data_IF_398592471612
#
_entry.id   IF_398592471612
#
_cell.length_a   1.000
_cell.length_b   1.000
_cell.length_c   1.000
_cell.angle_alpha   90.00
_cell.angle_beta   90.00
_cell.angle_gamma   90.00
#
_symmetry.space_group_name_H-M   'P 1'
#
loop_
_entity.id
_entity.type
_entity.pdbx_description
1 polymer ?
#
# COMPACT_ATOMS: atom_id res chain seq x y z
N UNK A 1 -28.75 -46.29 -33.96
CA UNK A 1 -27.77 -45.56 -32.65
C UNK A 1 -26.72 -47.18 -32.81
N UNK A 2 -26.82 -48.08 -33.03
CA UNK A 2 -25.68 -49.36 -32.40
C UNK A 2 -24.78 -49.24 -33.65
N UNK A 3 -25.11 -48.83 -34.93
CA UNK A 3 -24.03 -48.75 -36.13
C UNK A 3 -23.08 -47.72 -35.46
N UNK A 4 -23.82 -46.24 -35.52
CA UNK A 4 -22.48 -45.43 -35.03
C UNK A 4 -21.82 -45.84 -33.91
N UNK A 5 -22.22 -46.67 -32.79
CA UNK A 5 -21.65 -46.85 -31.85
C UNK A 5 -20.82 -47.61 -31.64
N UNK A 6 -20.52 -48.28 -32.91
CA UNK A 6 -19.88 -49.57 -33.51
C UNK A 6 -18.57 -48.69 -34.10
N UNK A 7 -18.78 -48.04 -35.11
CA UNK A 7 -18.28 -47.05 -35.75
C UNK A 7 -16.82 -45.87 -35.07
N UNK A 8 -17.92 -45.53 -33.51
CA UNK A 8 -16.91 -44.97 -32.52
C UNK A 8 -16.16 -45.89 -32.20
N UNK A 9 -16.59 -47.00 -31.25
CA UNK A 9 -15.74 -47.81 -31.16
C UNK A 9 -14.34 -48.17 -31.75
N UNK A 10 -14.64 -48.62 -33.16
CA UNK A 10 -13.65 -49.29 -34.55
C UNK A 10 -12.37 -47.83 -34.41
N UNK A 11 -13.17 -46.56 -34.91
CA UNK A 11 -12.61 -45.53 -34.75
C UNK A 11 -11.66 -45.25 -33.37
N UNK A 12 -12.19 -45.58 -32.57
CA UNK A 12 -11.31 -45.15 -31.35
C UNK A 12 -10.26 -46.45 -31.01
N UNK A 13 -10.56 -47.51 -31.22
CA UNK A 13 -9.49 -49.20 -31.20
C UNK A 13 -8.54 -48.49 -32.45
N UNK A 14 -8.89 -47.94 -33.81
CA UNK A 14 -7.82 -48.09 -34.93
C UNK A 14 -6.59 -46.52 -34.00
N UNK A 15 -7.50 -45.51 -33.53
CA UNK A 15 -6.40 -44.46 -32.86
C UNK A 15 -5.85 -44.73 -31.79
N UNK A 16 -5.84 -46.21 -30.58
CA UNK A 16 -5.28 -46.41 -29.52
C UNK A 16 -4.54 -47.41 -29.61
N UNK A 17 -3.68 -48.13 -31.03
CA UNK A 17 -2.81 -48.82 -30.92
C UNK A 17 -1.33 -48.08 -30.73
N UNK A 18 -0.88 -48.96 -28.99
CA UNK A 18 -0.01 -48.06 -28.70
C UNK A 18 1.57 -48.88 -29.10
N UNK A 19 1.54 -49.14 -30.33
CA UNK A 19 2.84 -49.39 -31.26
C UNK A 19 3.00 -48.41 -32.51
N UNK A 20 4.30 -47.70 -31.36
CA UNK A 20 4.77 -46.59 -32.04
C UNK A 20 5.54 -46.44 -33.44
N UNK A 21 5.46 -47.58 -34.23
CA UNK A 21 5.62 -47.69 -35.77
C UNK A 21 3.96 -47.25 -36.72
N UNK A 22 3.10 -47.68 -36.23
CA UNK A 22 1.59 -47.40 -37.14
C UNK A 22 1.53 -46.24 -37.80
N UNK A 23 1.35 -46.46 -39.16
CA UNK A 23 0.94 -45.71 -40.60
C UNK A 23 -0.23 -44.37 -39.44
N UNK A 24 -1.24 -45.34 -38.70
CA UNK A 24 -2.56 -44.38 -38.37
C UNK A 24 -2.73 -43.62 -37.67
N UNK A 25 -0.77 -43.13 -36.64
CA UNK A 25 -1.32 -42.67 -35.67
C UNK A 25 -1.63 -40.93 -36.36
N UNK A 26 -2.56 -40.61 -35.61
CA UNK A 26 -3.26 -38.94 -35.89
C UNK A 26 -2.11 -37.66 -35.84
N UNK A 27 -1.56 -38.00 -34.76
CA UNK A 27 -0.36 -37.19 -34.36
C UNK A 27 0.55 -37.18 -35.56
N UNK A 28 1.10 -38.34 -36.23
CA UNK A 28 1.99 -38.10 -37.43
C UNK A 28 1.86 -37.97 -38.35
N UNK A 29 0.43 -37.65 -38.86
CA UNK A 29 -0.16 -36.42 -40.08
C UNK A 29 0.24 -34.83 -39.30
N UNK A 30 -0.08 -34.55 -38.35
CA UNK A 30 0.10 -33.47 -37.77
C UNK A 30 1.75 -33.42 -37.48
N UNK A 31 2.44 -34.28 -37.45
CA UNK A 31 4.11 -34.42 -37.67
C UNK A 31 4.66 -33.88 -38.88
N UNK A 32 3.80 -34.40 -40.18
CA UNK A 32 4.46 -34.56 -41.30
C UNK A 32 3.77 -33.50 -41.60
N UNK A 33 2.83 -32.61 -41.48
CA UNK A 33 2.79 -31.71 -41.91
C UNK A 33 3.07 -30.04 -40.95
N UNK A 34 3.84 -30.14 -39.94
CA UNK A 34 4.56 -29.17 -39.34
C UNK A 34 6.52 -29.80 -39.94
N UNK A 35 6.57 -30.89 -40.15
CA UNK A 35 7.82 -30.61 -40.37
C UNK A 35 8.72 -30.07 -41.91
N UNK A 36 7.41 -29.02 -42.71
CA UNK A 36 8.17 -28.40 -43.98
C UNK A 36 7.78 -26.95 -43.02
N UNK A 37 7.43 -26.28 -42.20
CA UNK A 37 7.58 -25.27 -41.07
C UNK A 37 8.17 -25.24 -40.36
N UNK A 38 9.08 -26.57 -40.10
CA UNK A 38 10.40 -26.24 -39.07
C UNK A 38 11.76 -25.27 -39.51
N UNK A 39 12.11 -25.67 -40.88
CA UNK A 39 12.96 -24.56 -41.74
C UNK A 39 12.59 -23.48 -41.36
N UNK A 40 11.64 -22.89 -41.60
CA UNK A 40 10.78 -21.28 -41.54
C UNK A 40 10.94 -21.05 -39.97
N UNK A 41 10.84 -21.55 -39.07
CA UNK A 41 10.68 -21.52 -37.65
C UNK A 41 12.30 -20.78 -37.32
N UNK A 42 13.02 -22.12 -37.82
CA UNK A 42 14.40 -22.06 -37.58
C UNK A 42 15.21 -20.80 -38.73
N UNK A 43 14.85 -20.61 -39.47
CA UNK A 43 15.30 -19.11 -39.99
C UNK A 43 14.81 -17.68 -39.20
N UNK A 44 13.50 -17.86 -39.00
CA UNK A 44 13.11 -17.00 -38.17
C UNK A 44 13.19 -16.51 -36.72
N UNK A 45 13.87 -18.23 -36.21
CA UNK A 45 14.10 -17.75 -34.60
C UNK A 45 15.56 -17.04 -34.73
N UNK A 46 16.62 -17.43 -36.14
CA UNK A 46 18.01 -17.17 -36.02
C UNK A 46 18.26 -16.05 -36.55
N UNK A 47 16.71 -14.78 -37.28
CA UNK A 47 16.59 -13.33 -37.54
C UNK A 47 16.41 -13.23 -36.54
N UNK A 48 15.47 -13.11 -35.63
CA UNK A 48 15.35 -12.40 -34.23
C UNK A 48 16.25 -12.51 -33.54
N UNK A 49 17.12 -13.50 -33.06
CA UNK A 49 18.17 -13.96 -32.48
C UNK A 49 19.37 -12.59 -32.87
N UNK A 50 19.65 -12.74 -34.06
CA UNK A 50 21.23 -12.58 -34.85
C UNK A 50 20.54 -10.95 -35.59
N UNK A 51 19.83 -10.80 -36.06
CA UNK A 51 18.92 -9.07 -36.66
C UNK A 51 18.82 -8.30 -35.89
N UNK A 52 17.54 -9.08 -35.21
CA UNK A 52 16.89 -8.44 -34.24
C UNK A 52 17.54 -7.12 -33.23
N UNK A 53 18.31 -7.59 -32.67
CA UNK A 53 19.58 -6.49 -32.06
C UNK A 53 20.05 -6.11 -32.78
N UNK A 54 20.85 -5.95 -33.70
CA UNK A 54 21.72 -5.18 -34.69
C UNK A 54 20.55 -4.25 -35.33
N UNK A 55 19.39 -4.46 -35.87
CA UNK A 55 19.10 -3.07 -36.31
C UNK A 55 18.02 -2.34 -35.24
N UNK A 56 17.62 -3.15 -33.82
CA UNK A 56 17.33 -2.22 -32.80
C UNK A 56 18.43 -1.33 -32.71
N UNK A 57 19.54 -1.52 -32.80
CA UNK A 57 20.61 -0.80 -31.86
C UNK A 57 20.89 0.61 -33.33
N UNK A 58 20.22 0.67 -34.10
CA UNK A 58 20.62 1.10 -35.37
C UNK A 58 19.68 1.81 -35.47
N UNK A 59 18.05 1.43 -35.12
CA UNK A 59 17.38 2.32 -35.53
C UNK A 59 17.23 3.11 -34.06
N UNK A 60 17.80 2.91 -32.81
CA UNK A 60 18.07 3.86 -31.74
C UNK A 60 19.39 4.60 -31.97
N UNK A 61 20.55 4.17 -32.75
CA UNK A 61 21.24 5.42 -33.03
C UNK A 61 20.63 6.21 -34.41
N UNK A 62 20.15 6.19 -34.96
CA UNK A 62 19.92 6.63 -36.01
C UNK A 62 18.36 7.80 -35.20
N UNK A 63 17.28 7.11 -34.53
CA UNK A 63 16.69 8.25 -33.47
C UNK A 63 17.14 9.33 -32.97
N UNK A 64 18.75 9.01 -32.19
CA UNK A 64 19.74 10.23 -31.28
C UNK A 64 20.26 10.89 -32.39
N UNK A 65 20.94 10.19 -33.71
CA UNK A 65 20.83 11.32 -34.78
C UNK A 65 20.08 12.15 -35.20
N UNK A 66 19.25 11.62 -35.57
CA UNK A 66 17.64 12.72 -35.77
C UNK A 66 17.55 13.99 -34.83
N UNK A 67 17.72 13.28 -33.67
CA UNK A 67 17.04 14.36 -32.41
C UNK A 67 18.08 15.28 -32.40
N UNK A 68 19.35 14.89 -32.59
CA UNK A 68 20.56 15.86 -32.23
C UNK A 68 20.64 16.80 -33.43
N UNK A 69 20.32 16.48 -34.52
CA UNK A 69 20.42 16.97 -36.14
C UNK A 69 18.83 18.37 -35.87
N UNK A 70 18.08 17.80 -34.88
CA UNK A 70 16.65 18.43 -35.00
C UNK A 70 16.69 19.36 -33.54
N UNK A 71 17.67 19.30 -32.97
CA UNK A 71 17.45 20.25 -31.52
C UNK A 71 18.43 21.34 -32.55
N UNK A 72 17.71 22.51 -32.10
CA UNK A 72 18.14 24.53 -32.42
C UNK A 72 18.54 24.69 -31.22
N UNK A 73 19.93 25.43 -31.32
CA UNK A 73 20.83 25.11 -30.24
C UNK A 73 19.62 26.02 -28.94
N UNK A 74 19.24 25.67 -27.96
CA UNK A 74 19.02 26.23 -26.50
C UNK A 74 19.91 27.19 -26.19
N UNK A 75 19.68 28.04 -26.09
CA UNK A 75 20.26 29.32 -25.05
C UNK A 75 20.09 28.92 -23.69
N UNK A 76 20.71 28.15 -23.34
CA UNK A 76 20.35 27.77 -22.10
C UNK A 76 20.90 28.55 -21.21
N UNK A 77 19.84 29.57 -20.96
CA UNK A 77 20.66 30.50 -19.60
C UNK A 77 21.64 30.00 -18.67
N UNK A 78 22.42 30.99 -18.74
CA UNK A 78 23.67 30.61 -17.78
C UNK A 78 22.99 30.81 -16.33
N UNK A 79 23.44 29.41 -15.94
CA UNK A 79 22.42 29.12 -14.34
C UNK A 79 23.05 30.29 -13.61
N UNK A 80 22.39 31.29 -12.46
CA UNK A 80 22.48 32.52 -11.81
C UNK A 80 24.08 31.71 -11.23
N UNK A 81 25.58 32.36 -10.96
CA UNK A 81 26.54 32.11 -10.39
C UNK A 81 25.81 31.74 -8.97
N UNK A 82 26.00 30.74 -8.32
CA UNK A 82 26.06 30.84 -6.30
C UNK A 82 26.68 31.67 -6.23
N UNK A 83 25.85 32.50 -5.39
CA UNK A 83 26.61 33.88 -5.06
C UNK A 83 27.28 33.09 -3.59
N UNK A 84 28.69 33.27 -2.89
CA UNK A 84 28.94 32.54 -1.76
C UNK A 84 28.17 33.36 -0.76
N UNK A 85 27.56 32.54 0.59
CA UNK A 85 26.61 32.54 1.79
C UNK A 85 27.53 34.08 1.88
N UNK A 86 26.38 35.01 2.63
CA UNK A 86 26.85 35.85 3.30
C UNK A 86 28.00 35.64 4.33
N UNK A 87 29.02 36.23 4.41
CA UNK A 87 30.53 36.70 4.93
C UNK A 87 30.58 36.56 6.59
N UNK A 88 29.18 37.11 6.67
CA UNK A 88 28.79 37.81 8.29
C UNK A 88 28.25 36.58 9.33
N UNK A 89 28.01 35.78 9.29
CA UNK A 89 28.07 34.30 9.97
C UNK A 89 28.81 33.36 9.82
N UNK A 90 29.33 33.43 11.51
CA UNK A 90 30.07 32.33 11.90
C UNK A 90 29.07 30.71 12.31
N UNK A 91 28.74 30.06 11.23
CA UNK A 91 27.83 28.77 11.49
C UNK A 91 28.71 28.38 11.84
N UNK A 92 28.38 27.66 13.69
CA UNK A 92 29.11 26.89 14.50
C UNK A 92 29.72 25.31 13.41
N UNK A 93 30.95 24.92 12.67
CA UNK A 93 31.51 24.07 12.18
C UNK A 93 30.80 22.36 12.92
N UNK A 94 30.07 21.92 12.35
CA UNK A 94 29.63 20.40 12.53
C UNK A 94 30.06 20.06 11.53
N UNK A 95 30.88 18.61 11.57
CA UNK A 95 31.10 17.80 10.83
C UNK A 95 29.75 17.20 9.53
N UNK A 96 28.10 18.03 10.12
CA UNK A 96 27.47 17.08 9.68
C UNK A 96 27.09 18.60 8.58
N UNK A 97 27.31 20.28 8.52
CA UNK A 97 27.10 20.88 7.93
C UNK A 97 28.23 20.93 6.63
N UNK A 98 29.05 20.34 7.03
CA UNK A 98 30.34 20.36 5.58
C UNK A 98 30.05 19.49 4.81
N UNK A 99 29.15 18.29 5.17
CA UNK A 99 28.38 17.02 4.09
C UNK A 99 27.21 17.82 3.57
N UNK A 100 26.20 18.73 4.65
CA UNK A 100 25.30 19.24 3.68
C UNK A 100 25.51 20.84 2.78
N UNK A 101 26.86 20.81 3.03
CA UNK A 101 27.24 22.36 2.03
C UNK A 101 27.31 21.74 0.58
N UNK A 102 27.53 20.05 0.67
CA UNK A 102 27.62 19.73 -0.78
C UNK A 102 26.07 19.10 -1.69
N UNK A 103 25.64 20.12 -2.59
CA UNK A 103 23.98 20.07 -3.13
C UNK A 103 23.96 18.85 -3.56
N UNK A 104 24.83 17.76 -4.07
CA UNK A 104 24.81 16.42 -4.79
C UNK A 104 24.07 15.79 -3.20
N UNK A 105 24.44 15.43 -2.31
CA UNK A 105 24.74 14.83 -0.99
C UNK A 105 23.12 15.57 -0.57
N UNK A 106 22.92 16.57 -0.51
CA UNK A 106 21.53 16.97 0.11
C UNK A 106 20.39 16.27 -0.89
N UNK A 107 20.38 16.33 -2.23
CA UNK A 107 19.86 16.09 -3.37
C UNK A 107 19.58 14.28 -3.25
N UNK A 108 20.81 13.35 -2.96
CA UNK A 108 20.76 12.46 -2.89
C UNK A 108 19.76 12.06 -1.42
N UNK A 109 20.23 12.42 -0.14
CA UNK A 109 19.47 12.30 0.59
C UNK A 109 18.01 12.80 0.60
N UNK A 110 17.45 13.60 -0.11
CA UNK A 110 15.87 14.11 -0.32
C UNK A 110 15.37 13.22 -1.16
N UNK A 111 16.57 12.29 -2.61
CA UNK A 111 15.83 11.32 -3.01
C UNK A 111 14.99 10.21 -2.04
N UNK A 112 15.25 10.26 -0.80
CA UNK A 112 15.03 8.84 0.27
C UNK A 112 13.96 9.85 1.18
N UNK A 113 13.58 10.52 0.62
CA UNK A 113 12.70 11.44 2.06
C UNK A 113 10.96 11.85 1.46
N UNK A 114 10.28 11.87 2.42
CA UNK A 114 8.70 12.71 1.86
C UNK A 114 9.27 14.10 1.77
N UNK A 115 8.58 14.82 0.91
CA UNK A 115 8.43 16.52 1.15
C UNK A 115 8.36 16.65 2.66
N UNK A 116 7.65 16.34 3.61
CA UNK A 116 7.34 16.88 4.89
C UNK A 116 8.67 16.67 5.59
N UNK A 117 9.29 15.27 5.46
CA UNK A 117 10.14 15.13 5.88
C UNK A 117 11.69 16.21 5.98
N UNK A 118 11.43 16.40 4.44
CA UNK A 118 12.61 17.41 3.95
C UNK A 118 12.33 18.91 5.00
N UNK A 119 10.75 19.38 5.04
CA UNK A 119 10.59 20.43 5.98
C UNK A 119 11.44 20.16 7.48
N UNK A 120 10.78 19.25 8.33
CA UNK A 120 10.86 18.90 9.60
C UNK A 120 12.67 18.33 9.71
N UNK A 121 13.23 18.12 8.85
CA UNK A 121 15.07 18.19 8.85
C UNK A 121 15.39 19.34 8.50
N UNK A 122 14.69 20.45 7.53
CA UNK A 122 15.21 21.37 7.93
C UNK A 122 14.64 22.30 9.45
N UNK A 123 14.05 22.27 10.09
CA UNK A 123 13.60 22.46 11.15
C UNK A 123 14.14 22.44 12.14
N UNK A 124 15.29 20.80 12.16
CA UNK A 124 15.87 21.03 13.06
C UNK A 124 17.12 21.79 13.92
N UNK A 125 17.81 22.31 12.77
CA UNK A 125 18.19 23.69 13.29
C UNK A 125 18.42 24.41 11.94
N UNK A 126 18.65 26.05 12.49
CA UNK A 126 18.94 27.31 11.70
C UNK A 126 20.18 27.00 10.24
N UNK A 127 21.40 26.46 10.99
CA UNK A 127 22.02 25.95 10.03
C UNK A 127 21.91 24.98 8.59
N UNK A 128 21.16 23.87 9.24
CA UNK A 128 20.33 23.09 8.63
C UNK A 128 19.58 23.51 7.20
N UNK A 129 18.78 24.63 7.75
CA UNK A 129 17.71 25.42 7.36
C UNK A 129 18.49 26.06 6.06
N UNK A 130 18.96 26.74 6.75
CA UNK A 130 19.80 27.91 5.57
C UNK A 130 20.86 26.93 4.63
N UNK A 131 21.35 25.54 4.73
CA UNK A 131 21.79 25.01 3.52
C UNK A 131 20.54 24.11 2.68
N UNK A 132 19.33 23.55 3.46
CA UNK A 132 18.15 22.80 2.36
C UNK A 132 17.37 24.03 1.71
N UNK A 133 16.92 24.98 2.29
CA UNK A 133 16.39 26.54 1.85
C UNK A 133 17.40 27.47 2.38
N UNK A 134 18.37 27.75 1.23
CA UNK A 134 18.82 28.96 1.08
C UNK A 134 17.98 30.16 0.92
N UNK A 135 18.02 30.86 1.37
CA UNK A 135 16.97 32.44 1.25
C UNK A 135 16.73 32.97 0.00
N UNK A 136 18.20 32.95 -0.88
CA UNK A 136 18.55 33.35 -2.39
C UNK A 136 17.97 32.35 -3.44
N UNK A 137 18.37 31.29 -3.13
CA UNK A 137 17.86 30.38 -3.91
C UNK A 137 17.11 29.61 -4.09
N UNK A 138 16.13 29.65 -3.14
CA UNK A 138 14.73 28.96 -2.38
C UNK A 138 13.80 28.85 -3.39
N UNK A 139 13.47 29.98 -4.84
CA UNK A 139 12.78 29.91 -6.01
C UNK A 139 13.30 28.71 -6.54
N UNK A 140 14.68 28.43 -7.12
CA UNK A 140 14.90 27.36 -7.87
C UNK A 140 15.38 25.78 -6.65
N UNK A 141 15.53 25.79 -5.73
CA UNK A 141 16.00 24.70 -5.40
C UNK A 141 14.82 24.01 -4.23
N UNK A 142 14.07 24.84 -3.79
CA UNK A 142 12.49 24.16 -3.55
C UNK A 142 11.40 23.00 -4.83
N UNK A 143 11.09 23.71 -5.97
CA UNK A 143 11.13 22.72 -7.20
C UNK A 143 11.89 21.52 -7.33
N UNK A 144 13.22 21.24 -7.29
CA UNK A 144 14.17 20.56 -7.65
C UNK A 144 13.81 19.38 -6.42
N UNK A 145 13.86 20.02 -5.40
CA UNK A 145 13.20 19.51 -4.33
C UNK A 145 12.36 18.32 -3.93
N UNK A 146 11.43 19.19 -4.63
CA UNK A 146 9.98 18.48 -4.62
C UNK A 146 10.12 17.73 -5.83
N UNK A 147 11.01 17.38 -6.70
CA UNK A 147 10.73 16.49 -8.04
C UNK A 147 11.62 15.73 -8.07
N UNK A 148 12.49 15.52 -6.71
CA UNK A 148 13.04 14.25 -6.43
C UNK A 148 12.55 13.75 -4.92
N UNK A 149 11.70 14.47 -4.12
CA UNK A 149 10.62 13.87 -3.12
C UNK A 149 9.47 13.83 -4.07
N UNK A 150 9.30 12.46 -2.86
CA UNK A 150 7.78 11.67 -3.68
C UNK A 150 6.58 12.61 -3.42
N UNK A 151 6.69 14.17 -3.90
CA UNK A 151 5.63 15.03 -4.07
C UNK A 151 4.71 14.68 -5.07
N UNK A 152 4.70 13.86 -6.21
CA UNK A 152 3.87 13.48 -7.63
C UNK A 152 2.86 12.18 -6.78
N UNK A 153 3.66 11.59 -5.98
CA UNK A 153 2.91 9.94 -6.03
C UNK A 153 1.47 10.58 -4.50
N UNK A 154 0.25 9.39 -4.78
CA UNK A 154 -0.70 9.47 -3.62
C UNK A 154 0.00 9.10 -2.71
N UNK A 155 -0.20 9.80 -1.57
CA UNK A 155 0.20 10.10 0.25
C UNK A 155 -0.86 8.78 0.71
N UNK A 156 -0.54 7.74 1.41
CA UNK A 156 -1.42 7.44 1.98
C UNK A 156 -1.13 7.95 3.61
N UNK A 157 -2.16 7.76 4.79
CA UNK A 157 -1.29 8.32 6.13
C UNK A 157 -1.10 6.50 6.72
N UNK A 158 0.24 6.94 7.48
CA UNK A 158 0.57 4.92 8.52
C UNK A 158 -0.81 4.88 9.10
N UNK A 159 -1.09 3.48 8.99
CA UNK A 159 -2.18 3.56 9.79
C UNK A 159 -2.47 3.47 11.85
N UNK A 160 -1.32 3.54 12.32
CA UNK A 160 -0.95 3.26 13.23
C UNK A 160 -0.97 4.98 13.72
N UNK A 161 0.29 5.87 13.37
CA UNK A 161 0.37 7.30 13.58
C UNK A 161 -0.01 8.22 13.03
N UNK A 162 -0.55 7.83 11.95
CA UNK A 162 -1.01 9.23 11.00
C UNK A 162 0.09 9.61 9.85
N UNK A 163 1.30 9.81 9.91
CA UNK A 163 2.30 9.85 9.25
C UNK A 163 2.34 9.63 7.70
N UNK A 164 2.36 10.52 7.10
CA UNK A 164 2.29 10.42 5.61
C UNK A 164 3.17 9.26 4.68
N UNK A 165 2.93 8.11 4.28
CA UNK A 165 3.90 7.53 3.35
C UNK A 165 3.26 7.67 1.98
N UNK A 166 4.27 7.61 1.52
CA UNK A 166 4.42 7.81 -0.06
C UNK A 166 4.76 6.16 -0.41
N UNK A 167 4.08 6.05 -1.39
CA UNK A 167 3.81 4.67 -2.13
C UNK A 167 4.79 3.92 -2.83
N UNK A 168 5.94 5.27 -2.95
CA UNK A 168 7.24 5.06 -4.38
C UNK A 168 9.00 4.36 -3.75
N UNK A 169 8.59 5.02 -2.62
CA UNK A 169 9.45 4.18 -1.50
C UNK A 169 9.93 2.83 -1.22
N UNK A 170 8.16 2.07 -1.55
CA UNK A 170 8.46 0.98 -1.84
C UNK A 170 8.72 0.16 -2.88
N UNK A 171 8.41 1.07 -4.16
CA UNK A 171 8.94 0.42 -5.79
C UNK A 171 9.99 0.73 -6.14
N UNK A 172 10.92 2.00 -5.70
CA UNK A 172 12.77 1.57 -5.92
C UNK A 172 13.16 0.89 -5.60
N UNK A 173 13.24 0.46 -3.67
CA UNK A 173 13.82 -0.36 -3.39
C UNK A 173 13.83 -2.02 -3.63
N UNK A 174 12.46 -2.31 -4.55
CA UNK A 174 12.39 -3.77 -5.38
C UNK A 174 13.70 -3.48 -6.10
N UNK A 175 13.86 -2.09 -6.78
CA UNK A 175 14.50 -2.65 -8.30
C UNK A 175 16.03 -2.58 -7.99
N UNK A 176 16.46 -2.18 -6.75
CA UNK A 176 17.97 -2.13 -6.41
C UNK A 176 18.02 -3.75 -6.02
N UNK A 177 17.32 -4.20 -5.48
CA UNK A 177 17.57 -5.90 -4.61
C UNK A 177 17.96 -7.12 -4.99
N UNK A 178 18.21 -7.08 -6.66
CA UNK A 178 18.74 -8.18 -7.24
C UNK A 178 20.44 -8.17 -7.66
N UNK A 179 21.53 -7.35 -6.63
CA UNK A 179 22.64 -7.59 -7.59
C UNK A 179 24.40 -6.79 -6.27
N UNK A 180 22.86 -6.56 -4.86
CA UNK A 180 24.21 -5.94 -4.27
C UNK A 180 23.42 -6.29 -2.99
N UNK A 181 24.40 -7.05 -1.88
CA UNK A 181 23.83 -7.47 -0.16
C UNK A 181 23.16 -7.90 -0.11
N UNK A 182 24.14 -9.66 0.07
CA UNK A 182 24.17 -10.38 0.84
C UNK A 182 24.54 -10.42 2.27
N UNK A 183 24.43 -9.26 2.50
CA UNK A 183 24.23 -8.48 4.51
C UNK A 183 22.14 -8.77 5.05
N UNK A 184 22.49 -10.11 6.52
CA UNK A 184 21.54 -9.52 6.92
C UNK A 184 20.59 -8.97 7.13
N UNK A 185 20.50 -7.50 7.10
CA UNK A 185 19.41 -6.83 7.06
C UNK A 185 18.58 -6.69 6.13
N UNK A 186 18.66 -7.38 5.14
CA UNK A 186 17.79 -6.52 4.32
C UNK A 186 17.15 -7.90 3.76
N UNK A 187 16.60 -8.99 4.94
CA UNK A 187 15.69 -9.73 4.39
C UNK A 187 14.12 -9.36 4.85
N UNK A 188 14.43 -8.21 5.50
CA UNK A 188 12.99 -7.65 4.95
C UNK A 188 12.02 -6.80 4.04
N UNK A 189 12.89 -6.97 2.58
CA UNK A 189 12.47 -6.40 1.55
C UNK A 189 11.48 -7.25 0.85
N UNK A 190 12.25 -8.59 1.10
CA UNK A 190 11.27 -10.22 -0.28
C UNK A 190 10.35 -10.70 0.21
N UNK A 191 10.03 -10.06 1.74
CA UNK A 191 8.68 -10.47 2.24
C UNK A 191 7.56 -9.24 1.70
N UNK A 192 7.85 -8.17 2.13
CA UNK A 192 7.19 -7.44 1.32
C UNK A 192 7.03 -7.31 -0.27
N UNK A 193 7.50 -7.81 -1.24
CA UNK A 193 7.07 -8.07 -2.55
C UNK A 193 5.85 -8.88 -2.83
N UNK A 194 5.96 -10.02 -2.11
CA UNK A 194 4.98 -11.09 -1.87
C UNK A 194 3.39 -10.06 -2.13
N UNK A 195 3.94 -9.59 -0.76
CA UNK A 195 2.94 -8.31 0.01
C UNK A 195 2.07 -7.30 -1.81
N UNK A 196 2.55 -7.00 -2.30
CA UNK A 196 2.49 -6.60 -3.38
C UNK A 196 1.48 -6.87 -4.63
N UNK A 197 1.00 -8.11 -4.50
CA UNK A 197 0.39 -8.83 -5.54
C UNK A 197 -1.45 -8.10 -4.83
N UNK A 198 -1.34 -8.74 -3.57
CA UNK A 198 -2.34 -8.09 -2.41
C UNK A 198 -2.81 -6.99 -1.83
N UNK A 199 -1.78 -5.91 -1.97
CA UNK A 199 -1.27 -4.70 -1.87
C UNK A 199 -2.60 -3.87 -2.46
N UNK A 200 -3.85 -4.39 -3.46
CA UNK A 200 -5.01 -4.12 -3.59
C UNK A 200 -6.28 -4.97 -2.88
N UNK A 201 -6.16 -5.79 -2.60
CA UNK A 201 -6.75 -6.37 -1.64
C UNK A 201 -7.65 -5.58 -0.49
N UNK A 202 -8.17 -4.78 -1.17
CA UNK A 202 -9.82 -4.63 -0.39
C UNK A 202 -10.05 -4.97 1.00
N UNK A 203 -9.43 -4.01 2.34
CA UNK A 203 -9.48 -3.95 3.29
C UNK A 203 -11.03 -4.00 3.54
N UNK A 204 -11.99 -5.28 4.11
CA UNK A 204 -13.08 -5.53 4.43
C UNK A 204 -13.75 -4.42 4.91
N UNK A 205 -13.25 -3.35 5.99
CA UNK A 205 -14.31 -2.63 6.30
C UNK A 205 -14.32 -1.50 5.26
N UNK A 206 -13.54 -1.02 3.97
CA UNK A 206 -13.58 -0.14 3.34
C UNK A 206 -15.05 -0.50 2.09
N UNK A 207 -15.20 -1.68 2.11
CA UNK A 207 -15.90 -2.17 1.13
C UNK A 207 -17.49 -2.54 1.27
N UNK A 208 -17.40 -2.80 2.76
CA UNK A 208 -18.59 -3.50 3.25
C UNK A 208 -19.66 -1.97 3.15
N UNK A 209 -20.71 -1.75 3.15
CA UNK A 209 -21.39 -0.36 3.12
C UNK A 209 -23.15 -0.99 3.49
N UNK A 210 -23.77 0.42 3.87
CA UNK A 210 -24.53 -0.29 4.71
C UNK A 210 -25.66 -0.04 4.14
N UNK A 211 -26.71 -0.87 4.18
CA UNK A 211 -28.29 -0.86 3.32
C UNK A 211 -29.50 -0.58 4.18
N UNK A 212 -30.66 -0.21 3.78
CA UNK A 212 -31.43 -0.49 4.49
C UNK A 212 -32.51 -1.88 4.05
N UNK A 213 -33.45 -2.77 5.48
CA UNK A 213 -33.87 -3.97 5.09
C UNK A 213 -34.63 -3.91 3.85
N UNK A 214 -35.33 -2.74 3.06
CA UNK A 214 -35.64 -3.07 2.06
C UNK A 214 -34.66 -3.25 1.15
N UNK A 215 -33.63 -2.46 0.85
CA UNK A 215 -32.56 -3.10 -0.04
C UNK A 215 -32.09 -4.10 -0.25
N UNK A 216 -31.63 -4.33 1.06
CA UNK A 216 -30.89 -5.72 1.51
C UNK A 216 -31.51 -6.96 1.27
N UNK A 217 -33.01 -6.67 1.43
CA UNK A 217 -33.63 -8.08 1.00
C UNK A 217 -34.09 -8.00 -0.44
N UNK A 218 -34.20 -7.13 -1.08
CA UNK A 218 -34.24 -7.06 -2.83
C UNK A 218 -33.04 -7.41 -3.40
N UNK A 219 -31.70 -7.60 -2.42
CA UNK A 219 -30.25 -7.86 -3.37
C UNK A 219 -29.98 -9.60 -2.94
N UNK A 220 -30.31 -9.86 -1.69
CA UNK A 220 -30.48 -11.20 -1.48
C UNK A 220 -31.43 -12.44 -1.69
N UNK A 221 -32.49 -11.77 -2.14
CA UNK A 221 -33.71 -12.90 -2.55
C UNK A 221 -33.63 -13.38 -4.13
N UNK A 222 -32.67 -12.35 -4.77
CA UNK A 222 -32.37 -12.54 -6.16
C UNK A 222 -31.09 -13.85 -6.60
N UNK A 223 -30.59 -13.94 -5.19
CA UNK A 223 -29.28 -15.02 -4.80
C UNK A 223 -29.94 -16.33 -4.62
N UNK A 224 -29.96 -17.32 -5.38
CA UNK A 224 -30.51 -18.34 -4.39
C UNK A 224 -29.50 -19.01 -3.35
N UNK A 225 -28.61 -18.76 -3.14
CA UNK A 225 -27.37 -18.90 -2.42
C UNK A 225 -26.92 -17.50 -1.84
N UNK A 226 -27.48 -17.83 -0.13
CA UNK A 226 -26.88 -16.86 0.64
C UNK A 226 -24.92 -17.43 1.06
N UNK A 227 -24.12 -16.51 0.41
CA UNK A 227 -22.82 -16.62 0.61
C UNK A 227 -22.08 -15.91 1.93
N UNK A 228 -21.40 -15.77 2.56
CA UNK A 228 -21.00 -15.15 3.62
C UNK A 228 -19.66 -14.27 2.73
N UNK A 229 -19.26 -13.28 3.44
CA UNK A 229 -18.64 -12.31 2.73
C UNK A 229 -17.26 -12.95 2.86
N UNK A 230 -16.23 -12.77 2.09
CA UNK A 230 -14.94 -13.62 1.97
C UNK A 230 -14.29 -12.68 2.34
N UNK A 231 -14.08 -11.59 2.16
CA UNK A 231 -12.68 -10.43 2.42
C UNK A 231 -12.66 -10.20 4.04
N UNK A 232 -13.25 -10.69 4.88
CA UNK A 232 -13.52 -10.58 6.29
C UNK A 232 -11.87 -11.56 6.10
N UNK A 233 -12.02 -13.17 5.56
CA UNK A 233 -10.97 -14.00 5.89
C UNK A 233 -9.75 -13.60 5.53
N UNK A 234 -10.09 -13.00 4.13
CA UNK A 234 -8.64 -12.92 3.54
C UNK A 234 -7.76 -11.65 3.98
N UNK A 235 -8.50 -10.68 4.63
CA UNK A 235 -8.03 -9.54 5.59
C UNK A 235 -7.40 -9.62 6.78
N UNK A 236 -7.74 -10.85 7.56
CA UNK A 236 -7.29 -11.53 8.96
C UNK A 236 -5.57 -11.80 8.60
N UNK A 237 -5.62 -12.53 7.56
CA UNK A 237 -3.96 -13.49 6.65
C UNK A 237 -3.32 -12.36 6.84
N UNK A 238 -2.96 -11.42 5.07
CA UNK A 238 -2.80 -10.16 5.08
C UNK A 238 -2.07 -8.82 6.46
N UNK A 239 -2.21 -8.89 7.43
CA UNK A 239 -3.10 -7.91 8.28
C UNK A 239 -1.46 -7.33 9.44
N UNK A 240 -0.33 -7.61 9.07
CA UNK A 240 0.84 -7.19 9.99
C UNK A 240 1.57 -6.21 8.82
N UNK A 241 1.64 -6.16 7.55
CA UNK A 241 2.41 -5.62 7.40
C UNK A 241 2.56 -4.27 6.40
N UNK A 242 1.16 -4.62 5.69
CA UNK A 242 0.88 -3.05 4.76
C UNK A 242 0.23 -1.79 5.44
N UNK A 243 0.63 -0.68 4.63
CA UNK A 243 -0.14 0.42 5.42
C UNK A 243 1.24 1.04 6.51
N UNK A 244 2.25 0.12 7.15
CA UNK A 244 2.95 0.65 8.53
C UNK A 244 3.76 1.65 7.42
N UNK A 245 3.83 2.38 8.63
CA UNK A 245 5.44 3.40 8.05
C UNK A 245 6.44 2.73 8.71
N UNK A 246 8.09 2.98 8.26
CA UNK A 246 9.26 2.15 8.59
C UNK A 246 9.21 1.93 9.77
N UNK A 247 8.90 3.47 10.20
CA UNK A 247 9.16 2.91 12.11
C UNK A 247 8.33 2.33 12.64
N UNK A 248 7.00 1.98 12.58
CA UNK A 248 5.95 1.14 12.64
C UNK A 248 6.40 0.11 12.37
N UNK A 249 7.08 -0.17 11.17
CA UNK A 249 7.21 -1.58 10.73
C UNK A 249 8.71 -2.03 11.86
N UNK A 250 9.66 -1.29 11.56
CA UNK A 250 10.70 -1.72 12.72
C UNK A 250 10.19 -2.23 13.96
N UNK A 251 9.18 -1.49 14.63
CA UNK A 251 8.75 -1.84 15.78
C UNK A 251 8.48 -3.23 15.43
N UNK A 252 7.14 -3.49 14.74
CA UNK A 252 6.33 -4.85 14.81
C UNK A 252 7.77 -6.24 14.65
N UNK A 253 8.85 -5.63 13.74
CA UNK A 253 9.68 -6.69 13.09
C UNK A 253 10.84 -6.77 14.27
N UNK A 254 11.25 -6.08 14.95
CA UNK A 254 11.89 -6.13 16.13
C UNK A 254 11.21 -7.16 17.14
N UNK A 255 10.03 -7.04 17.29
CA UNK A 255 9.48 -7.29 18.17
C UNK A 255 8.87 -9.11 17.74
N UNK A 256 8.85 -9.33 16.59
CA UNK A 256 8.81 -10.53 15.89
C UNK A 256 9.52 -11.60 16.49
N UNK A 257 11.02 -10.70 15.94
CA UNK A 257 12.23 -11.52 15.54
C UNK A 257 12.82 -11.74 16.93
N UNK A 258 12.63 -11.23 18.20
CA UNK A 258 12.66 -11.37 19.58
C UNK A 258 11.87 -12.78 20.38
N UNK A 259 10.67 -13.32 19.41
CA UNK A 259 10.03 -13.93 19.94
C UNK A 259 9.85 -15.47 19.23
N UNK A 260 10.64 -16.11 20.28
CA UNK A 260 10.66 -17.77 20.61
C UNK A 260 9.76 -18.26 21.25
N UNK A 261 9.30 -17.20 22.04
CA UNK A 261 8.27 -17.49 23.17
C UNK A 261 6.85 -17.11 23.25
N UNK A 262 7.13 -15.97 23.13
CA UNK A 262 6.25 -14.47 23.47
C UNK A 262 5.49 -14.49 22.26
N UNK A 263 5.50 -15.05 21.24
CA UNK A 263 4.25 -14.71 20.08
C UNK A 263 3.05 -14.04 20.12
N UNK A 264 2.62 -14.77 20.71
CA UNK A 264 0.55 -14.12 21.48
C UNK A 264 0.56 -13.05 22.06
N UNK A 265 1.41 -12.56 22.95
CA UNK A 265 1.33 -11.33 23.36
C UNK A 265 0.65 -9.98 22.78
N UNK A 266 1.76 -9.64 21.93
CA UNK A 266 2.03 -8.30 20.99
C UNK A 266 1.29 -7.60 20.31
N UNK A 267 1.53 -9.58 19.54
CA UNK A 267 0.72 -9.41 18.38
C UNK A 267 -0.84 -9.15 18.16
N UNK A 268 -1.43 -9.35 19.61
CA UNK A 268 -2.67 -8.85 20.15
C UNK A 268 -2.67 -7.07 20.40
N UNK A 269 -1.54 -6.50 20.35
CA UNK A 269 -1.70 -5.10 20.68
C UNK A 269 -1.76 -4.45 19.88
N UNK A 270 -1.05 -5.40 18.68
CA UNK A 270 -1.21 -3.94 17.33
C UNK A 270 -2.53 -4.88 16.39
N UNK A 271 -2.84 -6.03 16.53
CA UNK A 271 -4.10 -5.82 16.67
C UNK A 271 -5.25 -5.70 17.13
N UNK A 272 -5.48 -5.42 18.11
CA UNK A 272 -6.65 -4.87 18.75
C UNK A 272 -6.35 -3.29 18.42
N UNK A 273 -5.49 -2.71 18.58
CA UNK A 273 -5.13 -1.08 18.37
C UNK A 273 -6.01 -1.01 16.59
N UNK A 274 -5.41 -2.04 15.54
CA UNK A 274 -6.13 -2.07 14.44
C UNK A 274 -7.83 -1.92 14.23
N UNK A 275 -7.95 -3.49 14.94
CA UNK A 275 -9.55 -3.88 15.43
C UNK A 275 -10.23 -2.49 15.85
N UNK A 276 -9.58 -1.80 16.71
CA UNK A 276 -10.51 -0.80 16.86
C UNK A 276 -10.74 0.49 16.25
N UNK A 277 -9.57 0.33 15.11
CA UNK A 277 -9.47 1.58 14.41
C UNK A 277 -10.61 1.38 13.07
N UNK A 278 -10.75 -0.28 12.85
CA UNK A 278 -11.57 -0.72 12.22
C UNK A 278 -13.13 -0.28 12.38
N UNK A 279 -13.17 -1.22 14.00
CA UNK A 279 -14.54 -0.94 14.83
C UNK A 279 -14.57 0.96 14.70
N UNK A 280 -13.71 1.57 14.85
CA UNK A 280 -14.20 2.99 14.97
C UNK A 280 -14.61 3.32 13.44
N UNK A 281 -13.63 3.18 12.26
CA UNK A 281 -14.36 3.98 10.85
C UNK A 281 -15.90 2.25 10.57
N UNK A 282 -15.51 1.46 11.02
CA UNK A 282 -16.99 1.30 10.43
C UNK A 282 -18.07 1.51 11.05
N UNK A 283 -17.99 1.94 12.70
CA UNK A 283 -18.94 3.17 13.70
C UNK A 283 -19.08 4.53 12.71
N UNK A 284 -18.07 5.37 12.79
CA UNK A 284 -17.85 6.35 11.80
C UNK A 284 -18.74 5.93 10.10
N UNK A 285 -18.15 5.14 9.72
CA UNK A 285 -19.46 4.97 8.49
C UNK A 285 -20.65 4.32 8.93
N UNK A 286 -21.07 3.63 10.22
CA UNK A 286 -22.68 3.44 10.74
C UNK A 286 -23.44 4.24 11.28
N UNK A 287 -22.91 5.41 11.53
CA UNK A 287 -23.39 6.99 12.35
C UNK A 287 -23.63 8.04 11.86
N UNK A 288 -22.34 7.91 10.62
CA UNK A 288 -21.86 9.35 9.66
C UNK A 288 -21.03 9.93 10.36
N UNK A 289 -19.77 10.50 9.69
CA UNK A 289 -18.70 11.31 10.09
C UNK A 289 -19.47 12.83 9.83
N UNK A 290 -19.68 13.63 11.35
CA UNK A 290 -19.75 14.79 11.30
C UNK A 290 -21.15 15.48 11.03
N UNK A 291 -22.18 14.69 11.59
CA UNK A 291 -23.72 15.01 11.50
C UNK A 291 -24.18 14.58 10.18
N UNK A 292 -23.87 14.28 9.35
CA UNK A 292 -24.28 13.81 8.34
C UNK A 292 -24.73 12.16 8.51
N UNK A 293 -25.85 12.00 8.59
CA UNK A 293 -26.89 10.40 8.94
C UNK A 293 -26.08 9.74 7.37
N UNK A 294 -26.01 8.68 8.18
CA UNK A 294 -25.80 7.55 7.31
C UNK A 294 -26.49 7.10 6.18
N UNK A 295 -26.53 7.05 4.50
CA UNK A 295 -27.45 6.99 4.01
C UNK A 295 -27.34 5.15 3.36
N UNK A 296 -27.82 5.06 3.18
CA UNK A 296 -28.06 3.42 2.00
C UNK A 296 -27.46 3.63 0.81
N UNK A 297 -26.41 2.96 0.94
CA UNK A 297 -25.74 3.10 -0.65
C UNK A 297 -26.57 2.69 -2.07
N UNK A 298 -28.18 1.79 -1.56
CA UNK A 298 -28.88 1.47 -2.85
C UNK A 298 -29.81 2.49 -3.11
N UNK A 299 -30.16 3.12 -2.46
CA UNK A 299 -31.55 4.11 -2.32
C UNK A 299 -31.17 5.42 -1.94
N UNK A 300 -29.51 5.76 -1.17
CA UNK A 300 -29.71 7.00 -1.06
C UNK A 300 -30.40 7.34 0.45
N UNK A 301 -31.28 6.84 0.94
CA UNK A 301 -32.38 7.35 1.89
C UNK A 301 -31.21 7.12 3.29
N UNK A 302 -31.33 8.52 3.89
CA UNK A 302 -31.09 8.20 5.40
C UNK A 302 -31.45 7.24 5.94
N UNK A 303 -30.45 6.06 6.69
CA UNK A 303 -31.09 5.17 6.99
C UNK A 303 -31.59 5.75 9.19
N UNK A 304 -32.71 5.06 9.24
CA UNK A 304 -33.00 5.53 10.44
C UNK A 304 -32.80 4.38 11.35
N UNK A 305 -33.08 5.05 12.59
CA UNK A 305 -32.58 3.92 14.01
C UNK A 305 -33.10 2.54 13.63
N UNK A 306 -32.44 1.38 13.56
CA UNK A 306 -32.87 0.37 13.48
C UNK A 306 -31.74 -0.64 13.12
N UNK A 307 -32.09 -1.72 12.66
CA UNK A 307 -31.15 -3.23 12.43
C UNK A 307 -30.48 -2.18 10.52
N UNK A 308 -28.92 -2.38 10.96
CA UNK A 308 -28.54 -2.06 9.91
C UNK A 308 -27.40 -3.28 9.19
N UNK A 309 -27.77 -3.65 7.80
CA UNK A 309 -27.45 -4.80 6.95
C UNK A 309 -25.82 -4.19 6.11
N UNK A 310 -25.10 -5.11 6.19
CA UNK A 310 -23.57 -4.51 5.62
C UNK A 310 -23.35 -5.85 4.86
N UNK A 311 -23.19 -5.16 3.42
CA UNK A 311 -23.16 -5.73 2.27
C UNK A 311 -21.89 -5.25 1.14
N UNK A 312 -21.18 -6.08 1.53
CA UNK A 312 -19.43 -5.81 0.51
C UNK A 312 -20.02 -5.96 -1.09
N UNK A 313 -19.45 -4.13 -1.30
CA UNK A 313 -19.53 -3.74 -2.77
C UNK A 313 -18.48 -4.97 -3.44
N UNK A 314 -17.18 -5.04 -2.97
CA UNK A 314 -16.29 -6.46 -3.86
C UNK A 314 -17.06 -8.23 -3.89
N UNK A 315 -17.40 -8.44 -3.19
CA UNK A 315 -18.37 -9.67 -3.56
C UNK A 315 -19.67 -9.87 -3.70
N UNK A 316 -20.19 -8.50 -3.12
CA UNK A 316 -21.43 -8.80 -2.71
C UNK A 316 -22.59 -9.29 -1.81
N UNK A 317 -21.95 -9.55 -0.92
CA UNK A 317 -22.66 -10.98 0.29
C UNK A 317 -22.66 -10.20 1.23
N UNK A 318 -23.81 -10.78 2.13
CA UNK A 318 -24.05 -10.04 3.35
C UNK A 318 -22.37 -10.50 4.33
N UNK A 319 -21.77 -9.33 5.21
CA UNK A 319 -21.02 -9.18 6.11
C UNK A 319 -21.40 -9.64 7.31
N UNK A 320 -21.18 -10.60 8.23
CA UNK A 320 -21.19 -10.96 9.50
C UNK A 320 -20.21 -10.25 10.21
N UNK A 321 -19.41 -9.69 10.05
CA UNK A 321 -18.13 -9.71 10.93
C UNK A 321 -18.64 -8.48 12.12
N UNK A 322 -18.40 -8.92 13.19
CA UNK A 322 -18.65 -8.29 14.43
C UNK A 322 -17.65 -6.47 14.26
N UNK A 323 -16.82 -6.06 13.62
CA UNK A 323 -16.67 -4.97 13.12
C UNK A 323 -17.61 -4.05 12.97
N UNK A 324 -18.69 -4.34 12.06
CA UNK A 324 -20.02 -3.36 12.03
C UNK A 324 -20.69 -3.61 13.09
N UNK A 325 -21.50 -2.38 13.22
CA UNK A 325 -22.48 -2.57 14.29
C UNK A 325 -24.17 -3.10 13.48
N UNK A 326 -24.47 -3.49 14.08
CA UNK A 326 -26.00 -4.24 13.78
C UNK A 326 -26.82 -3.56 13.89
N UNK A 327 -27.06 -2.18 14.77
CA UNK A 327 -28.32 -1.97 14.98
C UNK A 327 -27.31 0.12 14.98
N UNK A 328 -28.02 0.78 14.84
CA UNK A 328 -28.08 2.48 14.58
C UNK A 328 -28.95 2.82 16.06
N UNK A 329 -28.71 3.21 16.79
CA UNK A 329 -29.52 4.26 18.45
C UNK A 329 -29.91 5.26 17.13
N UNK A 330 -30.81 5.70 17.42
CA UNK A 330 -31.84 6.72 17.30
C UNK A 330 -30.88 7.88 17.93
N UNK A 331 -29.90 8.54 17.20
CA UNK A 331 -29.33 9.92 17.65
C UNK A 331 -30.17 11.27 18.28
N UNK A 332 -30.98 10.92 17.80
CA UNK A 332 -32.21 12.28 18.27
C UNK A 332 -32.18 11.59 20.06
N UNK A 333 -32.12 10.86 20.48
CA UNK A 333 -32.49 10.33 21.61
C UNK A 333 -31.36 10.16 22.35
N UNK A 334 -29.75 10.21 22.19
CA UNK A 334 -28.98 10.94 22.90
C UNK A 334 -28.92 12.07 22.81
N UNK A 335 -29.20 13.17 23.61
CA UNK A 335 -29.29 14.77 23.91
C UNK A 335 -27.88 14.74 24.45
N UNK A 336 -27.40 15.26 23.80
CA UNK A 336 -25.56 16.15 24.12
C UNK A 336 -25.85 16.17 25.17
N UNK A 337 -26.87 16.55 26.24
CA UNK A 337 -26.54 16.65 27.49
C UNK A 337 -26.23 15.93 28.45
N UNK A 338 -26.42 14.10 27.94
CA UNK A 338 -26.15 13.08 28.86
C UNK A 338 -24.57 12.43 28.54
N UNK A 339 -24.34 13.31 27.41
CA UNK A 339 -22.67 12.57 26.60
C UNK A 339 -21.74 13.71 27.53
N UNK A 340 -22.00 15.16 27.37
CA UNK A 340 -21.24 15.89 28.45
C UNK A 340 -21.16 15.76 29.88
N UNK A 341 -22.30 15.56 30.47
CA UNK A 341 -22.41 15.05 31.82
C UNK A 341 -21.29 13.79 32.01
N UNK A 342 -21.39 12.63 31.31
CA UNK A 342 -20.28 11.48 31.21
C UNK A 342 -18.76 11.98 31.19
N UNK A 343 -18.58 13.07 30.26
CA UNK A 343 -17.15 12.93 30.26
C UNK A 343 -16.58 13.94 31.39
N UNK A 344 -17.17 14.85 31.94
CA UNK A 344 -16.98 15.80 33.33
C UNK A 344 -16.91 14.70 34.43
N UNK A 345 -17.53 13.54 34.65
CA UNK A 345 -17.55 12.71 35.79
C UNK A 345 -16.62 11.77 35.14
N UNK A 346 -16.32 11.68 34.42
CA UNK A 346 -15.07 10.74 33.44
C UNK A 346 -13.36 11.28 33.88
N UNK A 347 -13.10 12.69 33.80
CA UNK A 347 -11.88 13.44 34.03
C UNK A 347 -12.14 13.67 35.84
N UNK A 348 -12.77 13.86 36.44
CA UNK A 348 -12.89 14.04 37.78
C UNK A 348 -12.84 12.98 38.10
N UNK A 349 -13.16 11.25 37.96
CA UNK A 349 -12.33 10.39 38.47
C UNK A 349 -11.21 10.21 38.21
N UNK A 350 -10.53 10.19 36.98
CA UNK A 350 -9.08 10.36 36.58
C UNK A 350 -8.48 11.04 37.29
N UNK A 351 -8.40 12.45 37.86
CA UNK A 351 -8.08 13.65 38.94
C UNK A 351 -7.71 12.90 40.14
N UNK A 352 -9.13 12.56 40.84
CA UNK A 352 -9.72 11.72 41.96
C UNK A 352 -8.23 10.42 42.01
N UNK A 353 -8.49 9.44 41.20
CA UNK A 353 -7.46 8.79 41.05
C UNK A 353 -5.91 8.97 41.34
N UNK A 354 -5.64 9.87 40.15
CA UNK A 354 -3.99 10.45 40.45
C UNK A 354 -3.97 10.86 41.87
N UNK A 355 -4.79 11.82 42.16
CA UNK A 355 -4.86 12.32 43.73
C UNK A 355 -4.61 11.54 45.02
N UNK A 356 -5.09 10.36 44.62
CA UNK A 356 -5.33 9.32 45.46
C UNK A 356 -3.82 8.55 45.13
N UNK A 357 -3.57 8.04 44.27
CA UNK A 357 -2.21 7.80 43.91
C UNK A 357 -0.79 8.33 44.48
N UNK A 358 -0.82 9.64 44.35
CA UNK A 358 0.18 10.57 44.71
C UNK A 358 -0.28 10.71 46.56
N UNK A 359 -1.18 10.35 47.19
CA UNK A 359 -1.20 10.51 48.51
C UNK A 359 -0.75 9.08 48.98
N UNK A 360 -0.94 7.95 48.56
CA UNK A 360 -0.46 6.49 48.91
C UNK A 360 1.44 7.09 48.72
N UNK A 361 1.99 7.03 47.47
CA UNK A 361 2.78 7.46 47.60
C UNK A 361 3.65 8.60 48.78
N UNK A 362 2.73 9.27 49.29
CA UNK A 362 3.31 10.48 50.24
C UNK A 362 3.73 9.59 51.48
N UNK A 363 2.88 8.70 51.63
CA UNK A 363 2.37 7.95 53.14
C UNK A 363 3.53 6.96 53.29
N UNK A 364 3.39 6.33 51.71
CA UNK A 364 4.63 5.44 51.79
C UNK A 364 6.38 6.10 52.14
N UNK A 365 6.36 7.11 52.06
CA UNK A 365 7.33 8.21 51.84
C UNK A 365 7.97 8.28 53.41
N UNK A 366 6.81 8.69 54.61
CA UNK A 366 6.99 8.95 55.81
C UNK A 366 6.82 7.76 56.37
N UNK A 367 6.86 6.84 56.12
CA UNK A 367 6.57 5.00 57.00
C UNK A 367 8.75 4.61 56.90
N UNK A 368 9.71 5.34 56.62
CA UNK A 368 10.64 4.84 56.80
C UNK A 368 11.55 6.02 57.61
#
# INVERSE_FOLDING_TARGET
>A
MIVFFQIIISYIGLTFDPRSGSLLNRWRLFHYLSLPFFPFYFVYKMFKIHCHPTLHMANSKAIKLSRAARMKPVAIPCPPRPQQPFISYKTPKTKLMDILVIEEVVLEIVKGLCWQDVVHFSMTSKAVREQIFPPRDLAYRVPKMKSLSCGSYPKSRCYYCDILICHVFISHLSSISSRALESDQFLFCKSLTRAKRLQHEHHHATYCRPHCTSCYHNSITSRADLRLCRCAKRDRRYACTEDLCTRCAAVVVREIGTANTKKTTMTNTLRTRRMNIYRQKARDAGFGVGNAGVECVRCGDALRAGFLWWICSHCGDCCPDSIHPGYIMDTRRVKIEEMEVDCEKGESRKAERKKRRSLLKSLDALGT
#
